data_IF_012487389183
#
_entry.id   IF_012487389183
#
_cell.length_a   1.000
_cell.length_b   1.000
_cell.length_c   1.000
_cell.angle_alpha   90.00
_cell.angle_beta   90.00
_cell.angle_gamma   90.00
#
_symmetry.space_group_name_H-M   'P 1'
#
loop_
_entity.id
_entity.type
_entity.pdbx_description
1 polymer ?
#
# COMPACT_ATOMS: atom_id res chain seq x y z
N UNK A 1 -26.73 13.51 -18.29
CA UNK A 1 -26.18 12.94 -18.24
C UNK A 1 -24.53 13.44 -18.36
N UNK A 2 -24.67 15.21 -19.12
CA UNK A 2 -23.41 15.41 -18.97
C UNK A 2 -22.70 15.68 -17.43
N UNK A 3 -23.94 16.19 -16.53
CA UNK A 3 -22.80 16.27 -15.52
C UNK A 3 -22.60 14.89 -14.31
N UNK A 4 -23.10 14.09 -14.64
CA UNK A 4 -22.24 12.38 -14.51
C UNK A 4 -20.80 11.98 -15.26
N UNK A 5 -20.52 12.17 -16.53
CA UNK A 5 -19.70 11.96 -17.08
C UNK A 5 -18.42 12.70 -16.69
N UNK A 6 -19.15 14.44 -16.23
CA UNK A 6 -18.18 15.03 -15.73
C UNK A 6 -17.83 14.73 -14.26
N UNK A 7 -18.29 14.54 -13.64
CA UNK A 7 -18.17 13.75 -12.62
C UNK A 7 -17.46 12.27 -12.25
N UNK A 8 -17.92 11.66 -13.64
CA UNK A 8 -17.15 10.09 -13.41
C UNK A 8 -15.92 10.27 -13.84
N UNK A 9 -15.42 11.26 -14.69
CA UNK A 9 -13.81 11.81 -15.11
C UNK A 9 -13.13 12.21 -13.99
N UNK A 10 -13.67 13.32 -12.96
CA UNK A 10 -13.27 14.14 -11.89
C UNK A 10 -12.82 13.05 -11.09
N UNK A 11 -13.59 12.03 -10.31
CA UNK A 11 -13.54 11.08 -10.12
C UNK A 11 -12.16 9.98 -9.95
N UNK A 12 -11.89 9.89 -11.67
CA UNK A 12 -10.58 8.71 -12.06
C UNK A 12 -9.24 10.00 -12.26
N UNK A 13 -9.34 10.81 -12.11
CA UNK A 13 -8.62 11.60 -12.25
C UNK A 13 -7.91 12.41 -10.67
N UNK A 14 -9.09 12.30 -9.64
CA UNK A 14 -8.98 12.25 -8.47
C UNK A 14 -7.95 11.05 -7.95
N UNK A 15 -8.81 9.79 -8.14
CA UNK A 15 -8.19 9.01 -7.39
C UNK A 15 -6.66 8.46 -8.22
N UNK A 16 -6.52 8.96 -9.78
CA UNK A 16 -4.82 8.72 -10.06
C UNK A 16 -3.90 9.86 -9.25
N UNK A 17 -4.64 10.91 -8.82
CA UNK A 17 -3.84 12.00 -8.44
C UNK A 17 -3.60 11.58 -7.05
N UNK A 18 -4.25 11.08 -6.25
CA UNK A 18 -4.08 10.21 -5.12
C UNK A 18 -3.36 9.24 -4.46
N UNK A 19 -3.60 8.43 -5.44
CA UNK A 19 -2.52 7.55 -5.97
C UNK A 19 -0.75 7.97 -6.25
N UNK A 20 -0.68 8.91 -7.03
CA UNK A 20 0.37 9.20 -7.38
C UNK A 20 1.40 10.34 -6.22
N UNK A 21 -0.12 10.80 -4.92
CA UNK A 21 0.84 11.83 -4.02
C UNK A 21 1.25 10.59 -2.72
N UNK A 22 0.53 9.35 -2.80
CA UNK A 22 0.86 7.99 -2.16
C UNK A 22 2.21 7.55 -2.24
N UNK A 23 2.39 7.69 -3.71
CA UNK A 23 4.17 6.94 -4.13
C UNK A 23 4.71 7.93 -4.07
N UNK A 24 4.38 9.22 -4.01
CA UNK A 24 5.39 10.36 -3.73
C UNK A 24 5.97 10.17 -2.29
N UNK A 25 5.06 10.30 -1.05
CA UNK A 25 4.64 10.24 -0.05
C UNK A 25 5.67 8.65 0.52
N UNK A 26 5.48 7.50 0.02
CA UNK A 26 6.73 6.45 -0.05
C UNK A 26 7.97 6.72 -0.48
N UNK A 27 8.66 7.22 -1.19
CA UNK A 27 10.06 7.73 -1.67
C UNK A 27 9.93 8.69 -0.82
N UNK A 28 9.47 9.76 -0.30
CA UNK A 28 10.12 10.64 0.92
C UNK A 28 10.43 10.18 1.91
N UNK A 29 9.58 8.96 2.54
CA UNK A 29 9.67 8.31 3.99
C UNK A 29 11.26 7.20 3.58
N UNK A 30 11.59 6.60 2.52
CA UNK A 30 12.71 6.15 2.16
C UNK A 30 13.66 7.40 2.33
N UNK A 31 13.73 7.85 1.51
CA UNK A 31 14.96 9.20 1.25
C UNK A 31 15.27 9.79 2.81
N UNK A 32 14.45 10.25 3.38
CA UNK A 32 14.32 10.25 4.86
C UNK A 32 15.32 9.62 5.78
N UNK A 33 15.04 8.12 5.72
CA UNK A 33 15.51 6.78 6.27
C UNK A 33 17.25 6.76 5.98
N UNK A 34 17.41 6.76 4.67
CA UNK A 34 18.23 7.19 4.10
C UNK A 34 19.62 8.23 4.58
N UNK A 35 18.82 9.32 4.92
CA UNK A 35 19.77 10.35 5.31
C UNK A 35 19.35 10.08 6.89
N UNK A 36 19.33 9.03 7.61
CA UNK A 36 19.33 9.38 8.49
C UNK A 36 18.09 9.85 9.24
N UNK A 37 17.40 10.61 8.80
CA UNK A 37 15.87 11.57 9.62
C UNK A 37 15.05 10.84 9.79
N UNK A 38 14.85 10.37 11.19
CA UNK A 38 14.17 9.37 11.06
C UNK A 38 13.14 9.58 11.67
N UNK A 39 13.18 10.84 12.53
CA UNK A 39 11.81 11.52 12.96
C UNK A 39 10.83 12.47 11.94
N UNK A 40 11.70 12.47 11.03
CA UNK A 40 10.93 12.92 9.73
C UNK A 40 10.49 12.09 9.03
N UNK A 41 10.63 10.79 8.65
CA UNK A 41 10.34 9.63 8.34
C UNK A 41 9.23 9.14 8.93
N UNK A 42 8.81 9.59 10.41
CA UNK A 42 7.99 8.51 10.77
C UNK A 42 6.97 9.62 10.68
N UNK A 43 7.16 10.79 10.70
CA UNK A 43 5.66 12.17 10.50
C UNK A 43 5.60 12.01 9.37
N UNK A 44 6.00 11.64 8.26
CA UNK A 44 5.85 11.72 6.59
C UNK A 44 4.71 10.05 6.82
N UNK A 45 4.99 9.13 7.36
CA UNK A 45 4.52 7.83 7.66
C UNK A 45 2.92 8.72 8.39
N UNK A 46 2.79 9.04 9.52
CA UNK A 46 1.88 9.43 10.02
C UNK A 46 0.93 10.45 9.09
N UNK A 47 1.31 11.28 8.29
CA UNK A 47 1.01 12.00 7.65
C UNK A 47 -0.06 10.91 6.20
N UNK A 48 1.21 9.67 5.64
CA UNK A 48 0.65 9.37 4.72
C UNK A 48 -0.82 8.11 5.16
N UNK A 49 -0.79 8.15 6.35
CA UNK A 49 -1.45 7.16 7.18
C UNK A 49 -3.21 8.03 7.22
N UNK A 50 -3.06 8.97 7.81
CA UNK A 50 -3.89 10.01 7.38
C UNK A 50 -4.62 10.38 5.74
N UNK A 51 -3.84 10.72 5.10
CA UNK A 51 -4.13 10.55 3.60
C UNK A 51 -5.02 9.62 3.08
N UNK A 52 -4.45 8.03 3.23
CA UNK A 52 -4.85 6.74 2.78
C UNK A 52 -6.53 6.87 3.70
N UNK A 53 -6.76 7.35 5.00
CA UNK A 53 -8.15 7.22 5.32
C UNK A 53 -8.62 7.96 4.91
N UNK A 54 -8.29 9.16 5.25
CA UNK A 54 -8.87 10.60 4.44
C UNK A 54 -9.63 10.27 3.08
N UNK A 55 -8.99 9.81 2.45
CA UNK A 55 -9.29 9.71 0.98
C UNK A 55 -9.75 8.06 0.09
N UNK A 56 -9.80 7.26 1.52
CA UNK A 56 -10.66 6.48 1.53
C UNK A 56 -9.86 5.38 0.73
N UNK A 57 -8.60 5.08 0.12
CA UNK A 57 -7.57 4.70 -0.38
C UNK A 57 -7.42 3.12 0.49
N UNK A 58 -7.13 1.94 -0.09
CA UNK A 58 -7.24 0.52 0.13
C UNK A 58 -6.09 0.45 1.57
N UNK A 59 -6.70 0.02 2.19
CA UNK A 59 -6.87 -0.15 3.73
C UNK A 59 -5.09 -0.65 4.13
N UNK A 60 -4.48 -1.44 3.34
CA UNK A 60 -3.27 -2.17 3.07
C UNK A 60 -1.92 -0.76 3.01
N UNK A 61 -2.52 0.02 2.50
CA UNK A 61 -1.73 1.55 2.33
C UNK A 61 -1.74 1.84 3.42
N UNK A 62 -2.17 1.41 4.57
CA UNK A 62 -1.78 2.48 5.83
C UNK A 62 -0.60 1.46 6.84
N UNK A 63 -0.93 0.47 6.35
CA UNK A 63 0.67 -0.40 6.91
C UNK A 63 1.74 -0.30 5.76
N UNK A 64 1.77 0.09 4.62
CA UNK A 64 3.28 -0.08 3.96
C UNK A 64 4.09 1.01 4.59
N UNK A 65 3.89 2.13 4.83
CA UNK A 65 4.56 3.12 5.34
C UNK A 65 5.38 3.01 6.63
N UNK A 66 4.82 2.16 7.88
CA UNK A 66 5.56 1.65 8.64
C UNK A 66 6.78 0.35 8.52
N UNK A 67 6.05 -0.78 7.71
CA UNK A 67 6.90 -1.41 6.48
C UNK A 67 8.29 -0.57 6.18
N UNK A 68 8.05 0.32 4.98
CA UNK A 68 9.24 0.89 4.88
C UNK A 68 10.20 1.23 6.21
N UNK A 69 9.78 2.36 6.77
CA UNK A 69 10.69 2.25 8.02
C UNK A 69 11.76 1.19 8.79
N UNK A 70 10.63 0.05 8.88
CA UNK A 70 11.62 -0.68 9.57
C UNK A 70 11.77 -1.94 8.60
N UNK A 71 11.51 -1.88 7.07
CA UNK A 71 13.14 -2.33 6.73
C UNK A 71 13.95 -1.66 6.65
N UNK A 72 13.73 -0.21 6.29
CA UNK A 72 15.17 0.50 6.31
C UNK A 72 15.76 -0.10 8.08
N UNK A 73 15.62 0.17 8.64
CA UNK A 73 16.23 -0.05 10.10
C UNK A 73 16.62 -2.09 10.23
N UNK A 74 15.95 -2.17 9.78
CA UNK A 74 16.52 -4.08 9.50
C UNK A 74 15.70 -4.15 10.75
N UNK A 75 15.08 -4.17 11.41
CA UNK A 75 13.56 -4.73 12.42
C UNK A 75 13.14 -5.90 11.94
N UNK A 76 13.56 -6.94 11.71
CA UNK A 76 13.31 -8.37 11.28
C UNK A 76 11.90 -8.37 12.27
N UNK A 77 11.78 -8.49 13.50
CA UNK A 77 10.66 -8.86 14.03
C UNK A 77 9.21 -7.97 13.47
N UNK A 78 9.70 -6.16 13.68
CA UNK A 78 8.46 -5.75 12.94
C UNK A 78 8.67 -5.86 11.77
N UNK A 79 9.13 -6.03 10.95
CA UNK A 79 8.99 -6.31 9.47
C UNK A 79 7.72 -7.58 9.53
N UNK A 80 8.38 -9.00 10.03
CA UNK A 80 6.99 -9.89 10.04
C UNK A 80 6.15 -9.66 10.42
N UNK A 81 5.93 -8.85 11.50
CA UNK A 81 4.35 -8.37 12.19
C UNK A 81 3.64 -7.83 11.33
N UNK A 82 4.58 -6.38 10.76
CA UNK A 82 3.73 -5.76 9.35
C UNK A 82 3.23 -6.62 7.91
N UNK A 83 3.97 -7.18 8.04
CA UNK A 83 3.62 -8.05 6.44
C UNK A 83 2.42 -9.37 6.79
N UNK A 84 2.47 -9.33 8.07
CA UNK A 84 1.64 -10.69 8.49
C UNK A 84 0.42 -9.73 8.22
N UNK A 85 0.40 -8.41 9.23
CA UNK A 85 -1.05 -7.64 9.00
C UNK A 85 -1.37 -6.79 7.50
N UNK A 86 -0.15 -6.91 6.75
CA UNK A 86 -0.32 -5.98 4.85
C UNK A 86 -1.18 -7.04 4.33
N UNK A 87 -0.65 -8.46 4.90
CA UNK A 87 -1.08 -9.78 4.14
C UNK A 87 -2.70 -9.70 4.38
N UNK A 88 -2.80 -9.72 5.60
CA UNK A 88 -4.63 -10.30 6.07
C UNK A 88 -5.61 -8.47 5.76
N UNK A 89 -4.54 -7.43 5.37
CA UNK A 89 -5.11 -6.55 5.21
C UNK A 89 -5.43 -6.72 3.25
N UNK A 90 -4.81 -7.13 2.72
CA UNK A 90 -4.63 -7.20 1.30
C UNK A 90 -6.08 -8.00 0.78
N UNK A 91 -6.30 -9.14 1.84
CA UNK A 91 -7.32 -10.36 1.29
C UNK A 91 -8.79 -9.62 1.36
N UNK A 92 -8.94 -8.33 2.17
CA UNK A 92 -9.77 -7.42 2.39
C UNK A 92 -10.47 -6.91 0.76
N UNK A 93 -11.51 -7.16 0.67
CA UNK A 93 -12.12 -6.19 -1.10
C UNK A 93 -11.76 -4.34 -0.71
N UNK A 94 -11.32 -3.80 -1.24
CA UNK A 94 -10.94 -2.23 -1.85
C UNK A 94 -12.80 -1.82 -1.72
N UNK A 95 -13.24 -1.35 -1.45
CA UNK A 95 -15.11 -0.98 -1.37
C UNK A 95 -15.15 0.10 -2.02
N UNK A 96 -14.68 0.76 -3.33
CA UNK A 96 -14.75 2.09 -3.71
C UNK A 96 -16.31 2.86 -3.98
N UNK A 97 -17.21 1.71 -4.02
CA UNK A 97 -18.62 1.65 -4.34
C UNK A 97 -19.25 3.08 -3.10
N UNK A 98 -18.71 2.77 -1.93
CA UNK A 98 -19.24 2.98 -0.40
C UNK A 98 -18.67 4.56 -0.31
N UNK A 99 -17.58 5.14 -1.26
CA UNK A 99 -16.53 6.22 -1.30
C UNK A 99 -17.65 7.71 -1.60
N UNK A 100 -17.94 8.60 -1.50
CA UNK A 100 -18.08 9.54 -2.32
C UNK A 100 -17.90 9.97 -3.60
N UNK A 101 -16.03 9.97 -3.09
CA UNK A 101 -15.21 10.12 -4.41
C UNK A 101 -14.93 9.00 -5.43
N UNK A 102 -15.73 7.99 -5.43
CA UNK A 102 -15.21 7.11 -6.69
C UNK A 102 -16.57 6.27 -6.76
N UNK A 103 -17.34 6.37 -6.21
CA UNK A 103 -18.61 5.61 -6.62
C UNK A 103 -18.83 5.28 -7.94
N UNK A 104 -18.44 6.20 -8.35
CA UNK A 104 -19.21 5.76 -9.97
C UNK A 104 -17.87 5.19 -10.90
N UNK A 105 -16.78 5.98 -10.43
CA UNK A 105 -15.68 5.43 -11.39
C UNK A 105 -15.07 3.08 -11.36
N UNK A 106 -15.71 3.15 -10.09
CA UNK A 106 -15.45 1.29 -9.64
C UNK A 106 -15.87 0.46 -10.84
N UNK A 107 -17.58 1.58 -11.62
CA UNK A 107 -18.16 0.59 -12.92
C UNK A 107 -17.24 0.64 -14.02
N UNK A 108 -16.40 1.51 -13.83
CA UNK A 108 -15.59 1.64 -15.49
C UNK A 108 -14.55 0.46 -15.17
N UNK A 109 -13.66 -0.11 -16.47
CA UNK A 109 -12.64 -0.92 -16.64
C UNK A 109 -11.59 -0.55 -15.73
N UNK A 110 -11.18 0.71 -15.69
CA UNK A 110 -10.19 0.82 -15.21
C UNK A 110 -10.08 0.97 -13.43
N UNK A 111 -11.38 1.35 -13.05
CA UNK A 111 -12.42 1.32 -11.51
C UNK A 111 -11.72 -0.30 -11.11
N UNK A 112 -12.50 -1.06 -11.79
CA UNK A 112 -12.34 -2.38 -11.49
C UNK A 112 -10.90 -3.45 -11.40
N UNK A 113 -9.82 -2.74 -12.20
CA UNK A 113 -8.16 -2.64 -12.32
C UNK A 113 -7.97 -2.25 -10.96
N UNK A 114 -7.92 -1.62 -10.70
CA UNK A 114 -7.62 -1.06 -9.49
C UNK A 114 -7.89 -1.24 -8.09
N UNK A 115 -9.56 -2.08 -8.11
CA UNK A 115 -10.46 -2.43 -7.18
C UNK A 115 -9.67 -4.37 -6.75
N UNK A 116 -9.01 -4.56 -8.11
CA UNK A 116 -8.84 -6.22 -8.14
C UNK A 116 -7.04 -6.14 -7.92
N UNK A 117 -6.05 -5.11 -8.18
CA UNK A 117 -5.08 -4.74 -7.91
C UNK A 117 -4.60 -6.19 -6.36
N UNK A 118 -4.71 -6.17 -5.31
CA UNK A 118 -4.84 -7.37 -3.86
C UNK A 118 -4.54 -8.71 -4.35
N UNK A 119 -5.12 -8.94 -5.63
CA UNK A 119 -5.33 -10.32 -5.90
C UNK A 119 -3.45 -10.75 -6.34
N UNK A 120 -3.00 -9.86 -7.25
CA UNK A 120 -1.69 -9.95 -7.20
C UNK A 120 -0.58 -10.01 -6.08
N UNK A 121 -1.08 -9.20 -4.85
CA UNK A 121 -0.22 -8.16 -4.15
C UNK A 121 0.55 -9.02 -3.91
N UNK A 122 -0.25 -10.48 -2.83
CA UNK A 122 0.74 -11.13 -2.24
C UNK A 122 2.13 -12.03 -3.28
N UNK A 123 1.87 -12.12 -4.44
CA UNK A 123 3.07 -12.93 -5.29
C UNK A 123 4.16 -11.71 -5.03
N UNK A 124 3.73 -10.67 -5.49
CA UNK A 124 4.72 -8.92 -5.66
C UNK A 124 5.28 -8.73 -4.77
N UNK A 125 4.76 -8.59 -3.55
CA UNK A 125 5.30 -8.59 -2.19
C UNK A 125 6.09 -10.18 -2.13
N UNK A 126 6.06 -10.77 -2.23
CA UNK A 126 7.05 -12.03 -2.15
C UNK A 126 7.96 -12.05 -2.99
N UNK A 127 7.86 -11.93 -4.24
CA UNK A 127 9.15 -11.53 -5.27
C UNK A 127 10.22 -10.17 -4.74
N UNK A 128 9.21 -9.27 -4.79
CA UNK A 128 10.22 -8.06 -3.45
C UNK A 128 10.69 -8.49 -2.62
N UNK A 129 10.61 -9.37 -1.49
CA UNK A 129 11.38 -10.09 -0.60
C UNK A 129 12.48 -11.13 -0.90
N UNK A 130 12.17 -11.70 -1.90
CA UNK A 130 13.25 -12.93 -2.65
C UNK A 130 14.09 -12.26 -3.30
N UNK A 131 13.86 -11.18 -4.25
CA UNK A 131 14.37 -10.81 -5.34
C UNK A 131 15.76 -9.03 -5.31
N UNK A 132 14.89 -8.17 -4.19
CA UNK A 132 15.47 -7.26 -3.47
C UNK A 132 16.06 -6.91 -2.89
N UNK A 133 17.80 -6.45 -2.97
CA UNK A 133 18.63 -6.40 -2.08
C UNK A 133 18.25 -5.73 -0.94
N UNK A 134 17.51 -4.93 -0.70
CA UNK A 134 16.85 -4.33 0.76
C UNK A 134 16.15 -5.21 1.78
N UNK A 135 15.53 -6.22 1.12
CA UNK A 135 15.18 -7.28 2.14
C UNK A 135 15.75 -8.61 2.18
N UNK A 136 16.82 -8.96 1.57
CA UNK A 136 17.96 -9.71 1.99
C UNK A 136 17.99 -10.11 3.50
N UNK A 137 17.65 -9.24 4.67
CA UNK A 137 17.98 -9.50 5.67
C UNK A 137 16.80 -10.60 6.08
N UNK A 138 15.77 -10.47 5.38
CA UNK A 138 14.52 -11.11 5.96
C UNK A 138 13.96 -12.63 5.10
N UNK A 139 15.48 -12.70 4.01
CA UNK A 139 15.38 -14.45 3.39
C UNK A 139 15.72 -14.92 4.55
N UNK A 140 14.87 -16.61 4.35
CA UNK A 140 14.97 -17.56 4.98
C UNK A 140 14.45 -17.15 6.59
N UNK A 141 14.12 -16.16 6.65
CA UNK A 141 13.09 -16.03 8.06
C UNK A 141 11.94 -17.36 7.98
N UNK A 142 11.74 -18.05 8.59
CA UNK A 142 10.70 -19.17 8.69
C UNK A 142 8.91 -19.05 8.83
N UNK A 143 9.38 -17.69 9.96
CA UNK A 143 8.01 -17.43 10.38
C UNK A 143 7.01 -16.94 9.11
N UNK A 144 8.13 -15.98 8.22
CA UNK A 144 7.59 -15.18 7.46
C UNK A 144 7.31 -16.20 6.09
N UNK A 145 8.44 -17.15 5.86
CA UNK A 145 7.95 -18.55 4.92
C UNK A 145 6.55 -19.32 5.03
N UNK A 146 6.28 -18.92 6.47
CA UNK A 146 5.28 -19.86 6.93
C UNK A 146 3.98 -19.28 6.42
N UNK A 147 3.82 -17.93 6.39
CA UNK A 147 2.55 -16.69 5.92
C UNK A 147 3.33 -16.70 4.68
N UNK A 148 4.15 -16.66 4.28
CA UNK A 148 3.63 -16.31 2.69
C UNK A 148 3.09 -18.15 1.95
N UNK A 149 3.60 -19.20 2.73
CA UNK A 149 2.74 -20.66 2.16
C UNK A 149 1.34 -20.55 2.59
N UNK A 150 0.74 -19.92 3.37
CA UNK A 150 -0.16 -19.84 3.72
C UNK A 150 -1.03 -18.86 2.67
N UNK A 151 -0.87 -17.87 2.51
CA UNK A 151 -1.36 -16.87 1.82
C UNK A 151 -1.16 -17.13 -0.14
N UNK A 152 -0.02 -18.06 -0.81
CA UNK A 152 0.36 -18.02 -1.74
C UNK A 152 -0.42 -19.14 -2.17
N UNK A 153 -1.17 -20.30 -1.63
CA UNK A 153 -2.51 -21.28 -1.87
C UNK A 153 -3.81 -20.92 -2.20
#
# INVERSE_FOLDING_TARGET
EGTDTAALFLEGKLLQAVVNIQSYLYKLIEMEEETGNHDKAERIAEITDHMISLFGLWNYGNTVPYLLIAGYRKDVEKCVQLIKQLLSESQKPWNMTQSPLYYRYEDTAQGKAFSGVGKNFVRELYSEIENKKEYEFLRGNKELELIFEEHLK
#
